data_IF_041015152385
#
_entry.id   IF_041015152385
#
_cell.length_a   1.000
_cell.length_b   1.000
_cell.length_c   1.000
_cell.angle_alpha   90.00
_cell.angle_beta   90.00
_cell.angle_gamma   90.00
#
_symmetry.space_group_name_H-M   'P 1'
#
loop_
_entity.id
_entity.type
_entity.pdbx_description
1 polymer ?
#
# COMPACT_ATOMS: atom_id res chain seq x y z
N UNK A 1 -27.20 0.35 8.51
CA UNK A 1 -26.37 0.00 8.13
C UNK A 1 -25.91 -0.44 6.59
N UNK A 2 -24.58 0.34 6.18
CA UNK A 2 -24.76 0.63 4.58
C UNK A 2 -24.14 -0.50 4.27
N UNK A 3 -24.25 -1.04 2.52
CA UNK A 3 -24.19 -2.19 1.87
C UNK A 3 -22.74 -2.30 2.43
N UNK A 4 -21.64 -1.93 2.31
CA UNK A 4 -20.04 -2.66 2.25
C UNK A 4 -20.06 -2.39 3.50
N UNK A 5 -20.55 -2.52 5.16
CA UNK A 5 -20.45 -2.90 5.81
C UNK A 5 -20.78 -4.38 5.85
N UNK A 6 -21.68 -5.39 4.84
CA UNK A 6 -22.15 -6.70 4.96
C UNK A 6 -21.01 -7.57 4.40
N UNK A 7 -19.47 -6.54 3.66
CA UNK A 7 -18.98 -7.09 2.68
C UNK A 7 -17.76 -8.09 3.37
N UNK A 8 -17.72 -7.48 4.89
CA UNK A 8 -16.15 -7.59 5.53
C UNK A 8 -14.51 -7.42 4.80
N UNK A 9 -15.09 -6.33 4.25
CA UNK A 9 -13.93 -6.24 3.23
C UNK A 9 -13.26 -4.67 3.80
N UNK A 10 -11.63 -4.87 4.06
CA UNK A 10 -11.32 -3.45 4.39
C UNK A 10 -10.25 -3.02 3.46
N UNK A 11 -9.95 -1.67 3.65
CA UNK A 11 -8.66 -1.11 2.91
C UNK A 11 -8.10 -1.03 3.19
N UNK A 12 -6.38 -1.24 2.51
CA UNK A 12 -4.81 -1.09 3.21
C UNK A 12 -4.94 0.54 2.05
N UNK A 13 -4.03 0.94 2.86
CA UNK A 13 -3.25 2.68 1.90
C UNK A 13 -1.38 2.31 2.60
N UNK A 14 -0.70 2.73 1.83
CA UNK A 14 0.54 2.78 2.59
C UNK A 14 0.57 4.31 3.01
N UNK A 15 1.37 4.24 3.89
CA UNK A 15 1.86 5.38 4.86
C UNK A 15 3.13 5.77 4.25
N UNK A 16 3.15 6.95 3.93
CA UNK A 16 3.74 7.84 2.61
C UNK A 16 3.97 9.15 3.35
N UNK A 17 3.99 8.79 4.63
CA UNK A 17 4.52 10.21 6.27
C UNK A 17 5.77 10.20 5.09
N UNK A 18 6.62 11.52 5.42
CA UNK A 18 8.33 11.74 5.25
C UNK A 18 8.61 11.28 3.98
N UNK A 19 7.35 10.72 2.55
CA UNK A 19 8.08 10.69 1.62
C UNK A 19 8.88 11.87 0.83
N UNK A 20 8.68 13.50 1.32
CA UNK A 20 9.01 14.62 0.45
C UNK A 20 10.28 14.53 0.80
N UNK A 21 11.16 14.14 2.38
CA UNK A 21 11.71 14.29 2.77
C UNK A 21 12.80 12.97 2.51
N UNK A 22 12.18 12.51 2.43
CA UNK A 22 13.38 11.10 2.12
C UNK A 22 13.50 11.28 0.47
N UNK A 23 12.93 11.27 -0.54
CA UNK A 23 12.88 11.26 -1.46
C UNK A 23 13.72 11.93 -2.79
N UNK A 24 14.91 11.51 -3.25
CA UNK A 24 16.25 11.55 -3.55
C UNK A 24 16.02 11.65 -5.05
N UNK A 25 14.99 12.45 -5.84
CA UNK A 25 14.47 12.45 -6.78
C UNK A 25 15.25 14.11 -7.78
N UNK A 26 15.40 13.53 -9.06
CA UNK A 26 15.44 14.58 -10.23
C UNK A 26 14.38 15.72 -9.97
N UNK A 27 14.79 16.89 -10.31
CA UNK A 27 13.77 18.23 -10.34
C UNK A 27 12.41 18.19 -11.15
N UNK A 28 12.68 17.51 -11.78
CA UNK A 28 11.47 17.24 -12.83
C UNK A 28 9.74 16.50 -11.63
N UNK A 29 10.95 15.26 -11.47
CA UNK A 29 9.80 13.94 -10.61
C UNK A 29 9.82 14.69 -9.24
N UNK A 30 10.60 15.58 -8.64
CA UNK A 30 10.23 15.95 -7.49
C UNK A 30 8.94 16.97 -7.23
N UNK A 31 8.96 18.08 -8.44
CA UNK A 31 7.57 18.64 -8.90
C UNK A 31 6.56 17.86 -8.65
N UNK A 32 6.77 16.60 -8.90
CA UNK A 32 5.78 16.25 -9.28
C UNK A 32 5.27 15.37 -8.34
N UNK A 33 6.12 14.90 -7.99
CA UNK A 33 6.02 14.12 -5.80
C UNK A 33 5.39 15.26 -5.24
N UNK A 34 5.91 16.48 -5.47
CA UNK A 34 5.39 17.83 -3.85
C UNK A 34 3.97 18.49 -4.53
N UNK A 35 3.76 18.25 -6.05
CA UNK A 35 2.16 18.31 -6.58
C UNK A 35 1.43 17.27 -5.96
N UNK A 36 1.41 16.34 -5.65
CA UNK A 36 0.58 15.03 -5.36
C UNK A 36 0.25 15.29 -4.34
N UNK A 37 -1.46 15.41 -3.74
CA UNK A 37 -2.04 15.56 -2.85
C UNK A 37 -2.47 14.42 -1.83
N UNK A 38 -1.26 13.16 -1.92
CA UNK A 38 -1.73 11.87 -1.12
C UNK A 38 -2.22 11.95 0.21
N UNK A 39 -1.91 12.89 1.02
CA UNK A 39 -2.14 12.91 2.82
C UNK A 39 -3.38 13.55 2.25
N UNK A 40 -4.12 14.10 1.91
CA UNK A 40 -5.43 14.79 1.50
C UNK A 40 -6.45 13.67 1.16
N UNK A 41 -5.63 12.77 -0.14
CA UNK A 41 -6.46 11.91 -0.62
C UNK A 41 -7.05 10.32 0.62
N UNK A 42 -5.79 10.22 0.73
CA UNK A 42 -5.84 9.56 2.37
C UNK A 42 -6.87 9.56 3.55
N UNK A 43 -6.50 10.76 3.73
CA UNK A 43 -7.78 12.10 4.51
C UNK A 43 -9.24 11.56 3.97
N UNK A 44 -9.29 11.66 2.81
CA UNK A 44 -11.00 11.44 2.18
C UNK A 44 -10.85 10.12 2.10
N UNK A 45 -10.76 9.17 1.98
CA UNK A 45 -10.72 7.76 2.32
C UNK A 45 -11.13 7.22 3.39
N UNK A 46 -9.89 7.57 4.75
CA UNK A 46 -10.40 7.50 6.26
C UNK A 46 -11.67 7.82 6.29
N UNK A 47 -12.07 8.60 6.21
CA UNK A 47 -13.08 9.87 7.03
C UNK A 47 -14.38 8.63 5.82
N UNK A 48 -14.77 9.24 4.60
CA UNK A 48 -15.84 8.34 3.97
C UNK A 48 -15.72 6.79 4.36
N UNK A 49 -14.50 5.99 4.43
CA UNK A 49 -15.06 4.58 4.77
C UNK A 49 -15.51 4.41 6.20
N UNK A 50 -14.59 5.57 6.98
CA UNK A 50 -15.20 5.13 8.38
C UNK A 50 -17.08 5.25 8.37
N UNK A 51 -17.48 6.42 7.96
CA UNK A 51 -18.63 6.68 7.94
C UNK A 51 -19.79 5.72 7.23
N UNK A 52 -19.28 4.78 6.03
CA UNK A 52 -19.19 4.04 5.59
C UNK A 52 -19.10 2.26 6.69
N UNK A 53 -18.43 2.26 7.42
CA UNK A 53 -17.93 0.58 8.55
C UNK A 53 -17.44 0.35 7.92
N UNK A 54 -16.35 0.66 6.96
CA UNK A 54 -15.28 0.16 6.28
C UNK A 54 -13.98 0.19 6.84
N UNK A 55 -13.25 -0.73 7.19
CA UNK A 55 -11.73 -0.31 8.36
C UNK A 55 -10.95 -0.57 7.02
N UNK A 56 -10.26 0.96 7.87
CA UNK A 56 -8.88 1.32 6.98
C UNK A 56 -7.39 1.11 7.93
N UNK A 57 -6.65 0.57 7.27
CA UNK A 57 -5.60 0.27 7.74
C UNK A 57 -3.98 0.72 7.21
N UNK A 58 -3.33 1.86 7.91
CA UNK A 58 -1.96 2.28 6.71
C UNK A 58 -0.62 1.47 7.16
N UNK A 59 -0.18 0.93 5.94
CA UNK A 59 0.83 0.14 6.08
C UNK A 59 2.19 0.28 5.37
N UNK A 60 3.23 0.07 5.68
CA UNK A 60 4.70 0.58 5.79
C UNK A 60 4.93 1.18 4.50
N UNK A 61 5.28 1.52 3.62
CA UNK A 61 5.34 1.65 1.70
C UNK A 61 6.57 1.42 1.41
N UNK A 62 8.07 0.52 2.83
CA UNK A 62 8.80 0.24 2.06
C UNK A 62 8.87 -1.17 1.55
N UNK A 63 9.53 -1.14 0.03
CA UNK A 63 10.01 -2.46 -0.73
C UNK A 63 8.12 -2.46 -1.05
N UNK A 64 7.09 -2.28 -1.03
CA UNK A 64 6.21 -2.53 -1.83
C UNK A 64 6.03 -3.26 -2.72
N UNK A 65 6.43 -2.27 -3.91
CA UNK A 65 7.05 -1.96 -5.78
C UNK A 65 7.80 -2.66 -5.95
N UNK A 66 8.83 -3.43 -4.77
CA UNK A 66 10.16 -4.00 -5.19
C UNK A 66 9.99 -5.62 -5.04
N UNK A 67 9.18 -6.21 -3.92
CA UNK A 67 8.70 -7.07 -3.08
C UNK A 67 7.62 -7.99 -4.18
N UNK A 68 8.01 -9.47 -4.70
CA UNK A 68 7.16 -10.23 -5.23
C UNK A 68 5.57 -10.97 -4.36
N UNK A 69 4.61 -9.96 -4.83
CA UNK A 69 3.48 -10.46 -3.99
C UNK A 69 2.98 -12.41 -3.89
N UNK A 70 3.90 -13.11 -4.50
CA UNK A 70 4.27 -14.72 -4.73
C UNK A 70 5.07 -15.06 -3.80
N UNK A 71 6.09 -14.78 -3.23
CA UNK A 71 7.14 -15.62 -2.56
C UNK A 71 8.20 -14.33 -2.04
N UNK A 72 7.39 -12.75 -1.71
CA UNK A 72 8.17 -12.30 -0.86
C UNK A 72 9.68 -11.76 -1.37
N UNK A 73 10.11 -12.26 -2.48
CA UNK A 73 11.81 -11.63 -2.81
C UNK A 73 11.46 -10.31 -2.79
N UNK A 74 12.37 -9.51 -2.48
CA UNK A 74 12.85 -8.15 -2.79
C UNK A 74 14.14 -8.10 -3.47
N UNK A 75 13.75 -7.41 -4.62
CA UNK A 75 14.78 -6.92 -5.62
C UNK A 75 14.75 -5.91 -6.04
N UNK A 76 15.73 -4.69 -6.42
CA UNK A 76 15.46 -3.99 -7.31
C UNK A 76 14.91 -3.74 -8.91
N UNK A 77 15.82 -5.26 -9.17
CA UNK A 77 15.37 -5.85 -10.70
C UNK A 77 13.91 -6.34 -10.74
N UNK A 78 13.39 -6.53 -9.52
CA UNK A 78 11.98 -6.83 -10.04
C UNK A 78 10.68 -6.67 -10.46
N UNK A 79 10.97 -4.79 -10.54
CA UNK A 79 10.62 -3.53 -11.19
C UNK A 79 11.43 -2.57 -12.27
N UNK A 80 11.32 -3.19 -13.95
CA UNK A 80 12.36 -2.88 -14.57
C UNK A 80 12.14 -1.59 -15.12
N UNK A 81 10.77 -1.10 -15.41
CA UNK A 81 9.58 0.23 -15.54
C UNK A 81 8.23 -0.06 -14.88
N UNK A 82 7.46 1.33 -15.42
CA UNK A 82 6.61 1.48 -14.56
C UNK A 82 5.21 0.76 -14.72
N UNK A 83 5.19 -0.01 -15.82
CA UNK A 83 4.13 -1.38 -16.05
C UNK A 83 4.50 -2.48 -15.70
N UNK A 84 5.60 -3.32 -16.09
CA UNK A 84 6.05 -4.35 -15.71
C UNK A 84 6.70 -4.51 -14.45
N UNK A 85 6.20 -5.79 -14.07
CA UNK A 85 6.54 -6.30 -12.54
C UNK A 85 7.52 -7.78 -13.53
N UNK A 86 8.59 -8.72 -12.73
CA UNK A 86 9.13 -9.94 -13.21
C UNK A 86 9.95 -10.24 -11.98
N UNK A 87 9.42 -11.12 -11.15
CA UNK A 87 10.30 -11.71 -10.13
C UNK A 87 11.20 -12.13 -10.55
N UNK A 88 12.84 -11.78 -10.05
CA UNK A 88 14.07 -12.82 -10.38
C UNK A 88 14.33 -13.78 -9.43
N UNK A 89 13.54 -14.02 -8.19
CA UNK A 89 13.49 -15.42 -7.43
C UNK A 89 12.83 -16.43 -8.18
N UNK A 90 11.53 -16.02 -8.30
CA UNK A 90 10.31 -17.07 -8.78
C UNK A 90 9.76 -17.14 -10.47
N UNK A 91 10.09 -15.67 -10.96
CA UNK A 91 9.65 -16.22 -12.34
C UNK A 91 7.80 -15.25 -12.59
N UNK A 92 7.50 -15.02 -10.87
CA UNK A 92 6.42 -14.41 -11.55
C UNK A 92 6.53 -12.95 -11.97
N UNK A 93 5.56 -13.14 -13.16
CA UNK A 93 4.92 -11.78 -14.06
C UNK A 93 3.88 -11.15 -13.94
N UNK A 94 3.81 -10.07 -13.62
CA UNK A 94 2.46 -9.13 -13.76
C UNK A 94 2.58 -7.83 -13.72
N UNK A 95 1.41 -6.91 -13.73
CA UNK A 95 1.39 -5.59 -14.00
C UNK A 95 2.00 -4.75 -12.32
N UNK A 96 3.06 -3.88 -12.40
CA UNK A 96 3.83 -3.70 -11.47
C UNK A 96 2.90 -2.73 -10.09
N UNK A 97 1.80 -2.24 -10.93
CA UNK A 97 0.54 -1.70 -9.60
C UNK A 97 -0.32 -2.34 -9.28
N UNK A 98 -0.38 -3.47 -9.69
CA UNK A 98 -1.43 -5.06 -9.42
C UNK A 98 -0.26 -5.80 -8.39
N UNK A 99 0.97 -6.11 -9.02
CA UNK A 99 1.79 -6.62 -7.62
C UNK A 99 1.83 -5.60 -6.03
N UNK A 100 2.46 -4.42 -6.51
CA UNK A 100 2.36 -3.70 -5.37
C UNK A 100 0.92 -3.97 -4.50
N UNK A 101 -0.16 -3.39 -4.94
CA UNK A 101 -1.64 -3.60 -4.40
C UNK A 101 -1.97 -4.93 -3.74
N UNK A 102 -1.01 -6.43 -4.59
CA UNK A 102 -1.21 -7.57 -3.66
C UNK A 102 -0.50 -7.47 -2.14
N UNK A 103 0.94 -6.81 -2.89
CA UNK A 103 1.84 -6.56 -1.14
C UNK A 103 1.11 -5.85 -0.46
N UNK A 104 0.45 -4.48 -0.58
CA UNK A 104 -0.07 -3.61 0.31
C UNK A 104 -1.44 -4.16 0.76
N UNK A 105 -2.05 -5.06 0.02
CA UNK A 105 -3.19 -6.14 0.16
C UNK A 105 -2.74 -6.97 2.16
N UNK A 106 -1.94 -7.46 1.45
CA UNK A 106 -0.65 -8.82 2.35
C UNK A 106 -0.56 -8.32 3.78
N UNK A 107 -0.10 -6.75 3.74
CA UNK A 107 0.41 -6.28 4.79
C UNK A 107 -0.45 -6.03 5.83
N UNK A 108 -1.73 -5.27 5.13
CA UNK A 108 -2.99 -4.95 5.63
C UNK A 108 -3.66 -5.56 6.38
N UNK A 109 -3.64 -6.93 5.70
CA UNK A 109 -4.38 -7.90 6.67
C UNK A 109 -3.63 -8.57 7.84
N UNK A 110 -2.17 -8.25 7.93
CA UNK A 110 -1.20 -8.61 8.99
C UNK A 110 -1.34 -7.63 9.87
N UNK A 111 -1.21 -6.07 9.77
CA UNK A 111 -1.72 -5.12 10.87
C UNK A 111 -2.95 -4.69 11.07
N UNK A 112 -3.85 -5.41 10.52
CA UNK A 112 -5.26 -5.35 10.79
C UNK A 112 -5.39 -5.93 12.03
N UNK A 113 -5.03 -7.41 11.74
CA UNK A 113 -4.86 -8.46 12.87
C UNK A 113 -4.17 -8.13 14.24
N UNK A 114 -3.07 -7.53 14.14
CA UNK A 114 -2.34 -7.02 15.12
C UNK A 114 -2.70 -6.13 15.81
N UNK A 115 -3.53 -5.03 14.94
CA UNK A 115 -4.31 -4.23 16.01
C UNK A 115 -5.18 -5.00 16.32
N UNK A 116 -6.23 -5.68 16.19
CA UNK A 116 -7.10 -6.10 16.73
C UNK A 116 -7.19 -6.93 18.27
N UNK A 117 -5.46 -7.75 18.13
CA UNK A 117 -5.15 -8.73 19.33
C UNK A 117 -4.84 -8.02 20.19
N UNK A 118 -4.28 -7.02 20.18
CA UNK A 118 -4.08 -5.28 21.33
C UNK A 118 -5.17 -5.15 21.45
N UNK A 119 -6.01 -4.86 20.93
CA UNK A 119 -7.92 -4.47 21.78
C UNK A 119 -8.26 -5.80 22.21
N UNK A 120 -7.66 -6.77 21.99
CA UNK A 120 -8.79 -7.92 23.18
C UNK A 120 -7.80 -8.23 24.31
N UNK A 121 -6.71 -7.86 24.03
CA UNK A 121 -5.73 -8.35 25.27
C UNK A 121 -5.87 -7.08 26.26
N UNK A 122 -6.22 -6.08 25.83
CA UNK A 122 -6.62 -5.18 26.79
C UNK A 122 -7.96 -4.78 27.89
#
# INVERSE_FOLDING_TARGET
MTEAQRTCRGIALEDLGGIRERARLRKPQRVTLHSWSFAQLGSYIAYKAKRAGVPVVYVDAAYTSQGCSECDHVDKRNRTNQATFVCTSCGFAEHADVNAARNVAKRGVVGWAVSHAADDAA
#
